data_IF_196155349031
#
_entry.id   IF_196155349031
#
_cell.length_a   1.000
_cell.length_b   1.000
_cell.length_c   1.000
_cell.angle_alpha   90.00
_cell.angle_beta   90.00
_cell.angle_gamma   90.00
#
_symmetry.space_group_name_H-M   'P 1'
#
loop_
_entity.id
_entity.type
_entity.pdbx_description
1 polymer ?
#
# COMPACT_ATOMS: atom_id res chain seq x y z
N UNK A 1 19.43 -30.56 3.77
CA UNK A 1 18.32 -29.32 4.91
C UNK A 1 19.35 -28.46 4.93
N UNK A 2 19.28 -27.99 4.13
CA UNK A 2 19.82 -26.39 3.88
C UNK A 2 18.76 -24.95 4.78
N UNK A 3 18.86 -24.33 5.66
CA UNK A 3 18.26 -23.25 6.00
C UNK A 3 19.42 -22.01 5.29
N UNK A 4 18.41 -21.71 4.73
CA UNK A 4 19.23 -20.82 3.79
C UNK A 4 18.50 -19.46 4.84
N UNK A 5 19.35 -18.88 5.44
CA UNK A 5 18.87 -17.64 6.49
C UNK A 5 19.09 -16.28 5.17
N UNK A 6 18.36 -16.54 4.55
CA UNK A 6 17.77 -15.21 3.24
C UNK A 6 17.83 -13.76 4.16
N UNK A 7 18.58 -13.35 5.43
CA UNK A 7 18.10 -12.28 6.22
C UNK A 7 19.63 -11.36 5.99
N UNK A 8 19.68 -10.39 4.39
CA UNK A 8 20.94 -9.37 4.36
C UNK A 8 20.71 -8.95 5.04
N UNK A 9 21.35 -9.02 6.53
CA UNK A 9 21.59 -7.70 7.41
C UNK A 9 21.86 -6.89 7.05
N UNK A 10 22.08 -5.72 6.44
CA UNK A 10 22.34 -4.43 6.09
C UNK A 10 22.76 -3.37 7.48
N UNK A 11 24.30 -3.51 7.72
CA UNK A 11 24.69 -2.76 9.14
C UNK A 11 25.06 -1.20 8.29
N UNK A 12 24.18 -0.42 8.69
CA UNK A 12 24.45 1.23 8.41
C UNK A 12 25.18 1.72 9.51
N UNK A 13 26.58 2.09 8.99
CA UNK A 13 27.28 2.96 9.47
C UNK A 13 26.69 4.11 9.62
N UNK A 14 26.32 4.67 10.81
CA UNK A 14 25.55 6.05 10.47
C UNK A 14 27.05 6.71 11.06
N UNK A 15 27.06 8.18 10.84
CA UNK A 15 28.17 9.26 11.00
C UNK A 15 27.78 9.65 12.67
N UNK A 16 29.08 10.50 13.03
CA UNK A 16 29.59 10.81 14.63
C UNK A 16 27.91 11.67 14.70
N UNK A 17 28.03 12.21 14.41
CA UNK A 17 26.58 13.35 14.46
C UNK A 17 25.20 12.45 15.06
N UNK A 18 25.01 11.36 14.45
CA UNK A 18 24.13 10.93 14.58
C UNK A 18 23.84 9.50 15.73
N UNK A 19 25.03 9.19 16.24
CA UNK A 19 25.34 8.21 17.02
C UNK A 19 25.36 9.13 18.36
N UNK A 20 25.77 10.79 18.43
CA UNK A 20 26.08 11.27 20.03
C UNK A 20 24.54 12.46 19.42
N UNK A 21 23.33 12.49 18.91
CA UNK A 21 22.57 12.90 18.67
C UNK A 21 21.02 12.03 18.76
N UNK A 22 21.72 10.78 18.99
CA UNK A 22 20.61 9.21 19.14
C UNK A 22 19.49 9.28 17.72
N UNK A 23 18.93 7.89 17.82
CA UNK A 23 17.80 7.90 16.45
C UNK A 23 16.46 8.46 17.07
N UNK A 24 15.69 9.02 16.08
CA UNK A 24 14.38 9.13 16.66
C UNK A 24 13.35 8.91 16.34
N UNK A 25 13.55 8.54 14.87
CA UNK A 25 12.65 7.89 13.59
C UNK A 25 13.58 7.32 12.30
N UNK A 26 12.97 6.07 11.61
CA UNK A 26 13.80 6.28 10.46
C UNK A 26 12.89 5.65 9.14
N UNK A 27 12.76 6.25 8.03
CA UNK A 27 12.15 6.18 7.46
C UNK A 27 12.63 5.44 6.10
N UNK A 28 12.69 4.13 5.69
CA UNK A 28 13.19 3.60 4.51
C UNK A 28 12.33 3.74 3.01
N UNK A 29 13.03 3.45 2.12
CA UNK A 29 12.45 3.52 0.78
C UNK A 29 13.31 2.16 -0.14
N UNK A 30 12.91 1.52 -1.22
CA UNK A 30 13.49 1.30 -2.27
C UNK A 30 15.03 1.40 -2.28
N UNK A 31 15.72 2.31 -2.04
CA UNK A 31 16.98 2.17 -2.15
C UNK A 31 18.09 3.12 -0.97
N UNK A 32 17.27 3.81 -0.26
CA UNK A 32 17.80 4.43 1.12
C UNK A 32 16.98 4.46 2.16
N UNK A 33 17.13 5.62 3.37
CA UNK A 33 16.45 5.54 4.31
C UNK A 33 16.85 7.21 4.98
N UNK A 34 15.89 7.95 5.20
CA UNK A 34 16.10 8.95 6.00
C UNK A 34 16.42 8.58 7.86
N UNK A 35 17.19 9.31 8.44
CA UNK A 35 17.00 9.27 9.82
C UNK A 35 16.50 10.29 10.61
N UNK A 36 16.37 10.42 11.42
CA UNK A 36 15.78 11.59 12.24
C UNK A 36 16.52 11.62 13.88
N UNK A 37 16.70 12.20 13.88
CA UNK A 37 18.02 12.49 15.46
C UNK A 37 17.34 12.71 16.48
N UNK A 38 17.50 12.80 17.65
CA UNK A 38 16.39 13.26 18.47
C UNK A 38 17.03 14.87 18.93
N UNK A 39 17.67 15.40 18.05
CA UNK A 39 18.07 17.12 18.41
C UNK A 39 17.73 17.34 16.58
N UNK A 40 16.43 16.77 16.19
CA UNK A 40 15.88 16.98 14.99
C UNK A 40 16.80 17.38 13.74
N UNK A 41 18.08 16.78 13.49
CA UNK A 41 18.47 16.60 12.14
C UNK A 41 17.95 15.15 11.78
N UNK A 42 18.41 15.95 10.12
CA UNK A 42 17.83 14.85 9.18
C UNK A 42 19.18 14.42 8.31
N UNK A 43 19.66 12.94 8.32
CA UNK A 43 20.74 12.27 7.85
C UNK A 43 19.81 11.68 6.95
N UNK A 44 20.44 11.44 5.40
CA UNK A 44 20.28 10.25 4.37
C UNK A 44 21.29 9.80 3.71
N UNK A 45 20.91 8.69 3.40
CA UNK A 45 21.49 7.58 2.97
C UNK A 45 21.19 7.17 1.52
N UNK A 46 21.00 7.03 -0.03
CA UNK A 46 20.58 6.63 -0.69
C UNK A 46 21.38 5.86 -1.36
N UNK A 47 22.33 4.88 -0.64
CA UNK A 47 23.17 3.75 -1.66
C UNK A 47 23.22 2.48 -0.13
N UNK A 48 22.18 2.31 0.18
CA UNK A 48 22.06 1.65 1.35
C UNK A 48 22.40 -0.02 0.73
N UNK A 49 22.82 -0.08 -0.40
CA UNK A 49 23.25 -1.18 -0.95
C UNK A 49 24.29 -1.87 -1.50
N UNK A 50 25.12 -0.73 -1.19
CA UNK A 50 26.43 -1.01 -1.58
C UNK A 50 27.61 -1.05 0.05
N UNK A 51 28.34 -1.88 -0.27
CA UNK A 51 29.48 -2.56 1.03
C UNK A 51 29.38 -0.97 2.33
N UNK A 52 29.75 0.12 1.67
CA UNK A 52 30.10 1.48 3.01
C UNK A 52 29.19 2.42 2.14
N UNK A 53 27.63 2.68 2.57
CA UNK A 53 26.96 3.40 2.26
C UNK A 53 27.33 4.97 3.00
N UNK A 54 26.91 6.05 2.35
CA UNK A 54 27.41 7.64 2.37
C UNK A 54 26.76 8.42 3.00
N UNK A 55 26.30 8.27 4.29
CA UNK A 55 25.09 9.06 5.00
C UNK A 55 25.98 10.51 4.63
N UNK A 56 24.80 11.43 4.29
CA UNK A 56 25.05 12.61 4.32
C UNK A 56 23.47 13.62 5.29
N UNK A 57 23.77 15.01 6.00
CA UNK A 57 22.83 15.65 6.21
C UNK A 57 22.05 16.43 5.68
N UNK A 58 21.07 16.98 5.57
CA UNK A 58 20.15 17.89 5.00
C UNK A 58 20.33 18.74 5.66
N UNK A 59 19.72 20.04 4.30
CA UNK A 59 19.65 21.42 5.55
C UNK A 59 18.94 21.14 6.96
N UNK A 60 19.58 21.91 8.22
CA UNK A 60 18.99 21.92 9.46
C UNK A 60 17.05 22.45 9.30
N UNK A 61 16.36 21.69 9.67
CA UNK A 61 14.73 22.11 9.51
C UNK A 61 14.84 23.74 10.45
N UNK A 62 14.90 23.75 11.25
CA UNK A 62 15.20 25.03 11.93
C UNK A 62 13.77 24.50 13.17
N UNK A 63 13.82 24.03 13.65
CA UNK A 63 12.82 23.34 14.37
C UNK A 63 13.27 23.64 16.03
N UNK A 64 12.67 24.40 16.54
CA UNK A 64 13.22 25.43 18.11
C UNK A 64 12.94 24.20 19.49
N UNK A 65 13.67 24.07 19.83
CA UNK A 65 14.26 23.59 21.11
C UNK A 65 12.81 22.97 21.63
N UNK A 66 12.16 23.78 22.02
CA UNK A 66 10.30 23.62 22.85
C UNK A 66 9.60 23.16 21.44
N UNK A 67 9.83 22.99 20.31
CA UNK A 67 9.35 22.07 19.39
C UNK A 67 9.78 20.82 19.49
N UNK A 68 8.71 19.95 18.69
CA UNK A 68 9.09 18.18 18.70
C UNK A 68 8.28 17.94 17.19
N UNK A 69 9.70 17.57 16.44
CA UNK A 69 8.79 16.74 15.26
C UNK A 69 8.01 15.52 15.89
N UNK A 70 6.60 15.58 14.91
CA UNK A 70 5.62 14.48 15.09
C UNK A 70 5.74 13.43 14.65
N UNK A 71 6.29 13.69 13.27
CA UNK A 71 6.06 12.47 12.02
C UNK A 71 7.00 12.86 11.32
N UNK A 72 7.56 11.75 10.40
CA UNK A 72 8.42 12.05 9.06
C UNK A 72 7.57 11.00 8.25
N UNK A 73 7.82 11.28 6.74
CA UNK A 73 7.90 11.02 5.54
C UNK A 73 8.83 11.16 4.23
N UNK A 74 8.63 10.25 3.26
CA UNK A 74 10.18 10.93 2.20
C UNK A 74 9.66 10.34 0.79
N UNK A 75 9.54 11.90 0.25
CA UNK A 75 9.52 11.70 -1.23
C UNK A 75 10.88 10.91 -2.04
N UNK A 76 10.59 9.84 -2.27
CA UNK A 76 11.79 9.27 -2.90
C UNK A 76 12.44 10.28 -4.59
N UNK A 77 14.11 10.04 -4.29
CA UNK A 77 14.35 11.22 -5.16
C UNK A 77 14.61 10.56 -7.04
N UNK A 78 13.50 9.34 -7.18
CA UNK A 78 13.28 9.46 -8.20
C UNK A 78 11.78 10.04 -8.62
N UNK A 79 11.48 10.35 -7.37
CA UNK A 79 9.99 11.81 -7.84
C UNK A 79 10.46 13.13 -8.07
N UNK A 80 11.63 13.29 -7.15
CA UNK A 80 12.28 15.01 -7.00
C UNK A 80 13.41 15.31 -8.11
N UNK A 81 13.21 16.37 -8.31
CA UNK A 81 13.39 17.01 -9.67
C UNK A 81 15.12 17.33 -9.83
N UNK A 82 15.45 17.82 -8.40
CA UNK A 82 16.66 17.37 -8.04
C UNK A 82 17.49 15.78 -7.81
N UNK A 83 16.62 15.37 -7.91
CA UNK A 83 17.36 13.66 -7.44
C UNK A 83 18.02 13.54 -6.55
N UNK A 84 17.53 14.24 -5.16
CA UNK A 84 17.86 14.02 -3.52
C UNK A 84 16.36 14.12 -3.60
N UNK A 85 16.34 13.16 -2.41
CA UNK A 85 15.63 12.65 -1.22
C UNK A 85 14.92 14.40 -0.78
N UNK A 86 13.74 14.39 -0.62
CA UNK A 86 13.02 15.41 0.06
C UNK A 86 12.43 14.59 1.27
N UNK A 87 12.25 15.56 2.53
CA UNK A 87 12.04 14.57 3.60
C UNK A 87 11.20 15.55 4.63
N UNK A 88 9.57 15.37 4.49
CA UNK A 88 8.45 15.83 4.96
C UNK A 88 8.51 15.68 6.64
N UNK A 89 8.35 16.77 7.24
CA UNK A 89 8.71 16.22 9.27
C UNK A 89 7.23 17.76 9.74
N UNK A 90 6.44 17.00 9.86
CA UNK A 90 5.30 17.27 10.67
C UNK A 90 5.78 18.24 11.93
N UNK A 91 5.36 19.30 12.41
CA UNK A 91 6.28 20.05 13.41
C UNK A 91 5.71 20.90 13.93
N UNK A 92 4.39 20.58 15.09
CA UNK A 92 3.38 21.73 15.28
C UNK A 92 2.23 21.45 14.38
N UNK A 93 1.29 22.47 13.97
CA UNK A 93 0.60 22.93 12.95
C UNK A 93 0.76 22.88 11.56
N UNK A 94 2.42 22.91 11.27
CA UNK A 94 3.28 22.82 9.66
C UNK A 94 3.81 21.71 9.85
N UNK A 95 4.00 21.56 7.79
CA UNK A 95 4.98 20.64 7.51
C UNK A 95 6.01 21.13 6.76
N UNK A 96 7.30 20.84 7.20
CA UNK A 96 8.25 21.62 6.71
C UNK A 96 9.12 20.16 5.86
N UNK A 97 9.44 21.09 4.23
CA UNK A 97 10.41 19.79 3.61
C UNK A 97 11.65 20.37 3.63
N UNK A 98 12.53 19.21 3.67
CA UNK A 98 13.79 19.13 3.99
C UNK A 98 14.64 18.97 2.56
N UNK A 99 15.78 19.37 2.59
CA UNK A 99 16.15 18.83 1.12
C UNK A 99 18.06 19.21 1.39
N UNK A 100 18.62 18.89 0.54
CA UNK A 100 20.01 19.45 0.71
C UNK A 100 20.21 21.25 0.01
N UNK A 101 18.88 21.97 -0.42
CA UNK A 101 19.37 22.97 -1.26
C UNK A 101 18.72 24.17 0.37
N UNK A 102 17.59 23.38 0.98
CA UNK A 102 17.20 23.99 1.95
C UNK A 102 16.01 23.62 2.27
N UNK A 103 15.08 24.55 3.07
CA UNK A 103 13.71 24.31 4.04
C UNK A 103 12.52 24.98 3.55
N UNK A 104 11.86 24.52 3.27
CA UNK A 104 10.28 25.35 2.40
C UNK A 104 9.63 24.97 4.04
N UNK A 105 8.76 25.79 4.21
CA UNK A 105 7.28 25.57 5.04
C UNK A 105 6.48 25.09 4.18
N UNK A 106 5.48 24.33 4.06
CA UNK A 106 4.49 23.81 3.15
C UNK A 106 3.53 23.40 3.80
N UNK A 107 2.01 24.03 3.33
CA UNK A 107 0.16 24.21 3.49
C UNK A 107 0.28 24.98 4.89
N UNK A 108 0.57 25.84 4.94
CA UNK A 108 0.34 27.08 5.91
C UNK A 108 -1.25 27.62 5.31
N UNK A 109 -1.45 27.71 4.01
CA UNK A 109 -3.12 28.04 3.71
C UNK A 109 -3.35 26.94 3.48
N UNK A 110 -3.69 25.32 3.90
CA UNK A 110 -4.56 24.25 4.14
C UNK A 110 -4.36 24.06 5.71
N UNK A 111 -5.58 23.92 5.76
CA UNK A 111 -6.36 23.65 7.53
C UNK A 111 -5.72 22.00 7.70
N UNK A 112 -4.70 21.65 7.71
CA UNK A 112 -4.33 20.10 8.06
C UNK A 112 -4.11 19.93 9.36
N UNK A 113 -4.19 21.00 9.86
CA UNK A 113 -3.51 21.06 11.60
C UNK A 113 -2.10 20.22 11.64
N UNK A 114 -2.13 19.81 13.17
CA UNK A 114 -1.36 18.97 13.53
C UNK A 114 -1.23 17.45 13.16
N UNK A 115 -0.11 17.33 12.53
CA UNK A 115 0.06 15.98 11.77
C UNK A 115 0.19 14.59 12.47
N UNK A 116 0.24 13.70 12.52
CA UNK A 116 0.65 13.00 13.78
C UNK A 116 1.13 11.46 12.62
N UNK A 117 0.68 11.12 11.59
CA UNK A 117 0.98 10.03 10.85
C UNK A 117 1.41 10.90 9.33
N UNK A 118 2.09 10.50 8.33
CA UNK A 118 2.37 10.93 6.79
C UNK A 118 2.27 9.30 6.47
N UNK A 119 2.38 9.43 5.12
CA UNK A 119 3.06 8.22 4.20
C UNK A 119 2.98 9.03 3.02
N UNK A 120 4.03 8.96 1.95
CA UNK A 120 3.91 9.56 0.54
C UNK A 120 3.31 7.89 -0.32
N UNK A 121 2.54 8.56 -1.30
CA UNK A 121 2.22 7.72 -2.04
C UNK A 121 3.38 6.39 -3.17
N UNK A 122 2.96 5.43 -3.12
CA UNK A 122 4.04 4.79 -4.45
C UNK A 122 4.80 5.32 -5.77
N UNK A 123 4.41 6.73 -6.27
CA UNK A 123 4.10 6.96 -7.13
C UNK A 123 4.99 8.83 -6.75
N UNK A 124 5.17 9.03 -5.46
CA UNK A 124 6.15 10.36 -5.08
C UNK A 124 4.57 11.46 -5.26
N UNK A 125 3.69 11.33 -5.51
CA UNK A 125 2.70 12.46 -6.17
C UNK A 125 1.98 12.92 -4.94
N UNK A 126 0.77 12.02 -3.87
CA UNK A 126 0.59 12.37 -2.85
C UNK A 126 0.62 11.66 -1.61
N UNK A 127 0.59 12.46 -0.81
CA UNK A 127 0.76 12.46 0.97
C UNK A 127 -0.68 11.91 1.54
N UNK A 128 -0.75 10.78 2.38
CA UNK A 128 -1.98 10.69 3.20
C UNK A 128 -1.02 11.15 4.59
N UNK A 129 -2.08 11.86 5.47
CA UNK A 129 -2.05 12.42 5.94
C UNK A 129 -2.73 12.21 7.55
N UNK A 130 -2.41 12.00 8.59
CA UNK A 130 -3.41 11.55 9.50
C UNK A 130 -3.32 13.21 10.59
N UNK A 131 -4.40 13.80 10.85
CA UNK A 131 -4.45 15.25 11.75
C UNK A 131 -4.97 14.46 13.02
N UNK A 132 -4.42 15.30 13.92
CA UNK A 132 -4.45 15.19 15.42
C UNK A 132 -5.93 15.68 15.62
N UNK A 133 -7.27 15.67 14.57
CA UNK A 133 -8.54 15.87 14.83
C UNK A 133 -9.55 14.74 14.79
N UNK A 134 -8.73 13.64 14.33
CA UNK A 134 -9.22 12.27 13.19
C UNK A 134 -9.29 12.36 11.80
N UNK A 135 -8.73 13.56 11.41
CA UNK A 135 -9.01 12.95 9.68
C UNK A 135 -7.54 12.59 9.03
N UNK A 136 -7.83 12.06 8.33
CA UNK A 136 -7.34 11.41 7.10
C UNK A 136 -7.58 12.45 5.99
N UNK A 137 -6.41 12.56 5.69
CA UNK A 137 -6.27 13.73 4.68
C UNK A 137 -5.44 13.43 3.34
N UNK A 138 -5.76 13.43 2.12
CA UNK A 138 -5.16 13.49 1.29
C UNK A 138 -4.59 14.73 0.29
N UNK A 139 -3.22 14.75 0.23
CA UNK A 139 -2.95 16.20 -0.54
C UNK A 139 -1.64 15.78 -1.60
N UNK A 140 -1.77 16.27 -2.05
CA UNK A 140 -0.51 16.61 -3.75
C UNK A 140 0.52 16.78 -2.71
N UNK A 141 2.00 16.15 -3.20
CA UNK A 141 3.29 16.49 -2.25
C UNK A 141 3.69 17.49 -2.80
N UNK A 142 3.08 18.53 -3.52
CA UNK A 142 3.28 20.28 -3.69
C UNK A 142 2.49 21.10 -2.46
N UNK A 143 1.42 20.08 -1.57
CA UNK A 143 0.64 20.89 -0.90
C UNK A 143 -0.26 21.98 -1.35
N UNK A 144 -0.32 21.67 -2.58
CA UNK A 144 -1.19 22.74 -3.52
C UNK A 144 -3.27 22.79 -3.03
N UNK A 145 -3.64 21.53 -2.38
CA UNK A 145 -4.99 21.71 -1.95
C UNK A 145 -5.12 20.32 -1.31
N UNK A 146 -5.92 20.00 -0.41
CA UNK A 146 -6.32 18.70 -0.25
C UNK A 146 -7.28 18.25 -1.11
N UNK A 147 -6.77 17.14 -1.55
CA UNK A 147 -7.70 16.44 -2.59
C UNK A 147 -9.01 15.40 -2.10
N UNK A 148 -8.83 15.32 -0.76
CA UNK A 148 -9.58 14.52 -0.08
C UNK A 148 -9.55 13.80 1.42
N UNK A 149 -10.85 14.12 2.17
CA UNK A 149 -10.92 13.91 3.63
C UNK A 149 -11.73 13.06 3.89
N UNK A 150 -11.75 12.37 5.18
CA UNK A 150 -12.19 11.65 5.45
C UNK A 150 -12.56 11.72 7.40
N UNK A 151 -13.32 11.64 7.80
CA UNK A 151 -13.47 11.68 9.12
C UNK A 151 -13.27 10.54 10.06
N UNK A 152 -12.21 9.67 10.58
CA UNK A 152 -12.04 8.29 11.48
C UNK A 152 -12.78 8.49 12.82
N UNK A 153 -13.59 7.20 13.23
CA UNK A 153 -14.30 7.40 14.55
C UNK A 153 -12.86 7.79 15.86
N UNK A 154 -12.11 7.79 15.47
CA UNK A 154 -11.03 7.92 16.73
C UNK A 154 -10.07 9.15 16.17
N UNK A 155 -9.33 10.05 17.18
CA UNK A 155 -8.28 10.76 16.80
C UNK A 155 -7.14 10.46 17.91
N UNK A 156 -7.22 8.98 17.72
CA UNK A 156 -6.24 8.33 18.17
C UNK A 156 -5.38 7.90 17.17
N UNK A 157 -3.81 8.08 17.08
CA UNK A 157 -2.78 8.13 15.63
C UNK A 157 -2.88 6.49 15.27
N UNK A 158 -2.91 6.19 14.19
CA UNK A 158 -2.79 4.69 13.93
C UNK A 158 -1.21 4.43 13.97
N UNK A 159 -1.45 3.18 14.35
CA UNK A 159 -0.19 2.92 14.29
C UNK A 159 0.90 2.73 13.24
N UNK A 160 0.27 2.33 12.37
CA UNK A 160 0.93 2.00 10.76
C UNK A 160 -0.12 2.67 9.43
N UNK A 161 0.18 3.38 8.53
CA UNK A 161 -0.25 4.43 7.58
C UNK A 161 0.29 4.07 6.33
N UNK A 162 -0.33 3.43 5.17
CA UNK A 162 0.04 2.59 3.95
C UNK A 162 -0.57 2.62 3.03
N UNK A 163 0.05 2.96 1.58
CA UNK A 163 -1.17 2.95 0.56
C UNK A 163 -1.28 1.70 0.16
N UNK A 164 -2.33 1.96 -0.41
CA UNK A 164 -2.87 0.34 -1.42
C UNK A 164 -3.01 0.62 -2.89
N UNK A 165 -2.15 0.53 -3.87
CA UNK A 165 -1.91 1.07 -4.77
C UNK A 165 -2.03 2.88 -4.76
N UNK A 166 -2.85 3.59 -6.10
CA UNK A 166 -2.24 4.65 -6.34
C UNK A 166 -3.73 5.62 -5.47
N UNK A 167 -4.49 5.14 -4.88
CA UNK A 167 -5.48 5.56 -4.59
C UNK A 167 -6.45 5.77 -3.26
N UNK A 168 -5.75 4.49 -2.61
CA UNK A 168 -6.46 3.87 -1.17
C UNK A 168 -5.59 3.72 -0.47
N UNK A 169 -6.00 4.56 0.91
CA UNK A 169 -4.78 4.37 2.33
C UNK A 169 -5.79 3.43 3.47
N UNK A 170 -4.62 3.14 3.87
CA UNK A 170 -4.93 1.54 5.11
C UNK A 170 -4.95 2.58 6.18
N UNK A 171 -5.14 2.41 7.08
CA UNK A 171 -4.88 3.43 8.55
C UNK A 171 -5.44 1.72 9.26
N UNK A 172 -4.40 1.83 10.32
CA UNK A 172 -4.17 0.38 11.05
C UNK A 172 -4.00 0.88 13.15
N UNK A 173 -4.92 0.32 13.33
CA UNK A 173 -5.06 0.53 14.67
C UNK A 173 -5.41 -0.62 15.50
N UNK A 174 -3.98 -1.52 16.15
CA UNK A 174 -3.88 -2.92 17.39
C UNK A 174 -4.93 -3.91 16.37
N UNK A 175 -6.10 -3.88 16.29
CA UNK A 175 -6.86 -4.78 15.90
C UNK A 175 -7.40 -4.53 14.58
N UNK A 176 -7.51 -3.49 14.52
CA UNK A 176 -8.70 -2.60 13.30
C UNK A 176 -7.87 -2.26 12.26
N UNK A 177 -8.05 -2.69 10.65
CA UNK A 177 -7.46 -1.86 9.60
C UNK A 177 -8.11 -1.27 9.01
N UNK A 178 -8.31 -0.43 8.90
CA UNK A 178 -9.24 0.67 8.01
C UNK A 178 -8.94 0.97 6.40
N UNK A 179 -9.43 0.54 5.62
CA UNK A 179 -9.36 1.28 3.88
C UNK A 179 -10.57 2.01 3.68
N UNK A 180 -9.38 3.16 2.99
CA UNK A 180 -10.11 4.55 3.25
C UNK A 180 -9.59 5.26 1.68
N UNK A 181 -10.55 4.99 0.46
CA UNK A 181 -10.34 5.82 -0.61
C UNK A 181 -11.51 6.83 -1.11
N UNK A 182 -11.39 7.59 -2.54
CA UNK A 182 -12.11 8.45 -2.73
C UNK A 182 -13.00 8.17 -3.33
N UNK A 183 -13.24 6.89 -3.94
CA UNK A 183 -14.42 6.26 -4.34
C UNK A 183 -14.95 4.59 -3.23
N UNK A 184 -16.54 5.32 -2.82
CA UNK A 184 -16.95 4.48 -2.10
C UNK A 184 -16.84 4.61 -0.75
N UNK A 185 -17.29 3.42 0.09
CA UNK A 185 -17.35 3.77 1.34
C UNK A 185 -16.09 2.49 2.12
N UNK A 186 -15.50 3.02 3.20
CA UNK A 186 -14.42 2.49 3.90
C UNK A 186 -14.62 0.96 4.36
N UNK A 187 -13.73 0.21 4.09
CA UNK A 187 -13.60 -1.07 4.14
C UNK A 187 -13.10 -1.24 5.36
N UNK A 188 -13.79 -2.00 6.54
CA UNK A 188 -12.96 -2.25 7.80
C UNK A 188 -12.64 -3.85 7.45
N UNK A 189 -10.94 -4.18 8.06
CA UNK A 189 -10.78 -5.37 8.45
C UNK A 189 -10.35 -5.90 9.90
N UNK A 190 -10.77 -6.47 10.57
CA UNK A 190 -10.48 -6.76 11.57
C UNK A 190 -9.36 -7.91 11.74
N UNK A 191 -8.45 -7.96 13.02
CA UNK A 191 -7.19 -8.63 12.85
C UNK A 191 -7.04 -9.14 14.57
N UNK A 192 -7.19 -10.27 14.61
CA UNK A 192 -6.84 -11.46 15.98
C UNK A 192 -5.29 -10.87 16.47
N UNK A 193 -4.88 -10.70 15.96
CA UNK A 193 -3.11 -10.58 15.70
C UNK A 193 -2.56 -9.14 15.67
N UNK A 194 -0.85 -8.53 16.13
CA UNK A 194 -0.77 -7.92 15.37
C UNK A 194 0.15 -8.13 14.38
N UNK A 195 -0.41 -7.23 13.16
CA UNK A 195 -0.20 -6.78 11.81
C UNK A 195 1.09 -5.99 11.35
N UNK A 196 1.07 -6.47 10.48
CA UNK A 196 2.74 -5.25 10.06
C UNK A 196 2.69 -4.82 8.34
N UNK A 197 2.14 -3.66 7.80
CA UNK A 197 2.13 -3.46 6.35
C UNK A 197 3.22 -3.08 5.72
N UNK A 198 3.47 -3.60 4.78
CA UNK A 198 4.26 -3.49 3.59
C UNK A 198 3.82 -3.07 2.05
N UNK A 199 4.13 -1.91 2.19
CA UNK A 199 3.19 -1.35 0.96
C UNK A 199 4.20 -1.65 -0.51
N UNK A 200 3.26 -2.39 -1.51
CA UNK A 200 4.37 -2.77 -2.68
C UNK A 200 3.19 -1.65 -3.93
N UNK A 201 3.92 -1.87 -5.10
CA UNK A 201 3.66 -1.01 -6.13
C UNK A 201 2.06 -1.03 -6.24
N UNK A 202 1.21 -2.34 -6.01
CA UNK A 202 -0.09 -2.91 -6.73
C UNK A 202 -1.22 -2.83 -5.28
N UNK A 203 -0.49 -2.74 -4.01
CA UNK A 203 -0.96 -3.12 -3.11
C UNK A 203 -0.49 -2.91 -1.93
N UNK A 204 -0.77 -3.90 -0.84
CA UNK A 204 0.09 -3.77 0.21
C UNK A 204 0.16 -5.78 1.06
N UNK A 205 1.00 -5.83 1.32
CA UNK A 205 1.23 -6.99 2.49
C UNK A 205 1.45 -7.16 3.52
N UNK A 206 0.30 -8.07 3.90
CA UNK A 206 -0.29 -7.60 5.34
C UNK A 206 0.13 -8.52 6.14
N UNK A 207 1.61 -8.70 7.07
CA UNK A 207 1.74 -9.76 7.86
C UNK A 207 1.68 -9.76 9.15
N UNK A 208 0.95 -11.07 9.66
CA UNK A 208 0.88 -11.72 10.75
C UNK A 208 1.97 -12.37 11.32
N UNK A 209 1.72 -13.01 12.45
CA UNK A 209 2.79 -14.53 13.40
C UNK A 209 2.47 -15.35 12.37
N UNK A 210 0.93 -15.99 12.26
CA UNK A 210 0.27 -16.77 11.61
C UNK A 210 0.52 -16.63 9.95
N UNK A 211 -0.18 -15.76 9.38
CA UNK A 211 -0.64 -15.39 8.02
C UNK A 211 0.42 -14.38 7.60
N UNK A 212 0.63 -14.74 5.78
CA UNK A 212 0.73 -13.46 5.04
C UNK A 212 -0.27 -13.34 3.79
N UNK A 213 -0.85 -11.66 3.90
CA UNK A 213 -1.82 -11.76 2.97
C UNK A 213 -1.43 -10.41 1.90
N UNK A 214 -1.93 -10.48 0.90
CA UNK A 214 -1.73 -9.60 -0.02
C UNK A 214 -3.65 -8.67 -0.35
N UNK A 215 -3.79 -7.49 -0.03
CA UNK A 215 -4.67 -6.97 -0.04
C UNK A 215 -4.42 -5.93 -1.12
N UNK A 216 -4.82 -5.91 -2.47
CA UNK A 216 -4.78 -4.73 -3.68
C UNK A 216 -6.02 -4.73 -4.14
N UNK A 217 -6.14 -3.31 -5.01
CA UNK A 217 -7.40 -3.26 -5.70
C UNK A 217 -7.26 -4.26 -7.05
N UNK A 218 -8.61 -4.56 -7.43
CA UNK A 218 -8.93 -5.01 -8.54
C UNK A 218 -8.77 -4.17 -9.87
N UNK A 219 -7.47 -4.35 -10.54
CA UNK A 219 -8.28 -3.09 -11.76
C UNK A 219 -8.81 -3.45 -12.88
N UNK A 220 -9.34 -1.73 -13.05
CA UNK A 220 -10.44 -1.58 -13.45
C UNK A 220 -10.77 -2.45 -15.01
N UNK A 221 -9.77 -2.72 -15.70
CA UNK A 221 -10.14 -3.75 -16.93
C UNK A 221 -10.42 -5.09 -16.28
N UNK A 222 -10.21 -5.65 -15.13
CA UNK A 222 -10.72 -6.93 -14.48
C UNK A 222 -11.76 -6.58 -14.01
N UNK A 223 -12.32 -5.54 -13.44
CA UNK A 223 -14.02 -4.71 -13.36
C UNK A 223 -14.68 -4.66 -14.55
N UNK A 224 -14.56 -4.17 -15.41
CA UNK A 224 -14.77 -4.05 -17.11
C UNK A 224 -15.20 -5.73 -17.67
N UNK A 225 -14.49 -6.54 -17.39
CA UNK A 225 -14.45 -7.96 -18.06
C UNK A 225 -15.74 -8.73 -17.17
N UNK A 226 -15.49 -8.52 -15.63
CA UNK A 226 -16.26 -9.79 -14.57
C UNK A 226 -17.38 -8.88 -14.16
N UNK A 227 -17.25 -8.02 -14.15
CA UNK A 227 -18.22 -6.85 -13.51
C UNK A 227 -19.91 -7.65 -13.87
N UNK A 228 -20.68 -7.20 -12.10
CA UNK A 228 -22.22 -8.28 -12.44
C UNK A 228 -23.04 -7.37 -13.83
N UNK A 229 -23.84 -7.89 -14.63
CA UNK A 229 -24.11 -7.37 -16.06
C UNK A 229 -23.20 -6.41 -16.59
N UNK A 230 -21.80 -5.96 -16.66
CA UNK A 230 -20.72 -5.67 -17.87
C UNK A 230 -21.80 -6.24 -19.11
N UNK A 231 -21.74 -5.09 -19.87
CA UNK A 231 -21.94 -5.08 -21.44
C UNK A 231 -20.56 -4.15 -22.13
N UNK A 232 -19.35 -4.32 -21.35
CA UNK A 232 -18.45 -3.38 -22.00
C UNK A 232 -17.68 -4.09 -23.49
N UNK A 233 -17.09 -3.76 -24.19
CA UNK A 233 -16.35 -4.40 -25.32
C UNK A 233 -15.83 -5.83 -25.08
N UNK A 234 -14.96 -5.17 -23.47
CA UNK A 234 -13.85 -6.12 -23.52
C UNK A 234 -14.73 -7.53 -22.74
N UNK A 235 -15.87 -7.52 -21.71
CA UNK A 235 -16.81 -8.44 -21.27
C UNK A 235 -17.46 -9.23 -22.73
N UNK A 236 -17.82 -8.55 -23.91
CA UNK A 236 -18.40 -9.04 -24.56
C UNK A 236 -17.44 -10.15 -25.66
N UNK A 237 -16.13 -9.86 -25.40
CA UNK A 237 -15.20 -10.62 -26.31
C UNK A 237 -14.48 -11.64 -25.56
N UNK A 238 -14.38 -10.94 -24.33
CA UNK A 238 -14.40 -12.15 -23.35
C UNK A 238 -15.17 -13.64 -23.52
N UNK A 239 -16.46 -13.06 -22.89
CA UNK A 239 -18.20 -14.12 -23.61
C UNK A 239 -17.92 -15.03 -24.83
N UNK A 240 -17.55 -13.84 -25.78
CA UNK A 240 -17.42 -14.79 -27.29
C UNK A 240 -16.45 -15.62 -27.40
N UNK A 241 -15.47 -15.35 -26.88
CA UNK A 241 -13.88 -16.40 -26.39
C UNK A 241 -14.81 -17.86 -25.53
N UNK A 242 -15.20 -17.32 -24.62
CA UNK A 242 -15.47 -18.72 -23.91
C UNK A 242 -16.21 -19.43 -25.04
N UNK A 243 -17.51 -19.35 -25.78
CA UNK A 243 -17.83 -19.78 -26.34
C UNK A 243 -17.63 -20.45 -27.63
N UNK A 244 -16.64 -19.60 -27.76
CA UNK A 244 -15.64 -20.27 -29.26
C UNK A 244 -14.59 -21.71 -28.58
N UNK A 245 -14.64 -21.27 -27.25
CA UNK A 245 -13.30 -22.57 -26.68
C UNK A 245 -13.78 -23.56 -26.43
N UNK A 246 -15.28 -23.52 -25.67
CA UNK A 246 -16.07 -24.71 -25.91
C UNK A 246 -16.88 -25.41 -26.84
N UNK A 247 -16.26 -24.92 -28.01
CA UNK A 247 -17.34 -25.33 -29.22
C UNK A 247 -18.87 -24.92 -28.97
N UNK A 248 -19.28 -23.79 -28.49
CA UNK A 248 -20.27 -24.21 -28.36
C UNK A 248 -21.56 -22.93 -29.17
N UNK A 249 -20.97 -22.99 -30.58
CA UNK A 249 -21.24 -21.94 -31.40
C UNK A 249 -22.85 -22.88 -32.04
N UNK A 250 -23.75 -22.00 -31.29
CA UNK A 250 -24.74 -22.18 -31.83
C UNK A 250 -24.84 -21.30 -33.38
N UNK A 251 -25.26 -21.66 -34.55
CA UNK A 251 -25.44 -21.19 -35.35
C UNK A 251 -26.64 -20.06 -35.13
N UNK A 252 -26.63 -18.80 -35.23
CA UNK A 252 -27.93 -18.33 -35.27
C UNK A 252 -28.60 -18.58 -36.84
N UNK A 253 -29.33 -19.18 -36.05
CA UNK A 253 -30.35 -19.68 -37.01
C UNK A 253 -31.63 -18.64 -37.82
N UNK A 254 -31.27 -18.36 -38.86
CA UNK A 254 -32.12 -16.96 -39.55
C UNK A 254 -33.49 -17.59 -39.02
N UNK A 255 -34.25 -16.89 -38.00
CA UNK A 255 -35.76 -17.10 -37.98
C UNK A 255 -36.28 -15.49 -37.75
N UNK A 256 -36.94 -15.26 -38.27
CA UNK A 256 -37.82 -13.90 -38.21
C UNK A 256 -38.34 -13.43 -36.98
N UNK A 257 -38.16 -11.95 -36.70
CA UNK A 257 -39.62 -11.63 -35.85
C UNK A 257 -39.33 -11.66 -34.50
N UNK A 258 -37.97 -11.25 -33.69
CA UNK A 258 -38.45 -10.50 -32.30
C UNK A 258 -37.23 -9.80 -32.06
N UNK A 259 -36.79 -8.63 -31.71
CA UNK A 259 -35.64 -8.54 -31.02
C UNK A 259 -35.15 -8.70 -29.59
N UNK A 260 -35.53 -10.15 -29.52
CA UNK A 260 -34.73 -10.55 -28.32
C UNK A 260 -33.54 -11.82 -28.77
N UNK A 261 -32.67 -10.82 -29.10
CA UNK A 261 -31.09 -11.51 -29.05
C UNK A 261 -31.10 -12.29 -27.64
N UNK A 262 -30.51 -13.76 -27.93
CA UNK A 262 -29.84 -14.44 -27.06
C UNK A 262 -29.24 -13.69 -26.29
N UNK A 263 -28.57 -13.12 -26.22
CA UNK A 263 -27.49 -12.06 -25.64
C UNK A 263 -28.71 -11.30 -24.24
N UNK A 264 -30.21 -11.48 -24.29
CA UNK A 264 -30.25 -11.32 -22.54
C UNK A 264 -30.04 -12.81 -21.38
N UNK A 265 -29.20 -11.65 -20.49
CA UNK A 265 -28.69 -12.54 -19.06
C UNK A 265 -30.04 -12.80 -18.47
N UNK A 266 -30.18 -13.78 -18.10
CA UNK A 266 -31.09 -13.78 -16.95
C UNK A 266 -30.95 -13.20 -15.58
N UNK A 267 -31.92 -12.95 -15.17
CA UNK A 267 -31.37 -11.38 -14.09
C UNK A 267 -30.72 -12.63 -12.61
N UNK A 268 -30.35 -12.10 -11.46
CA UNK A 268 -30.45 -11.43 -10.24
C UNK A 268 -29.16 -12.63 -9.68
N UNK A 269 -29.58 -13.59 -9.82
CA UNK A 269 -28.73 -15.11 -8.36
C UNK A 269 -27.17 -16.19 -9.27
N UNK A 270 -27.49 -16.46 -10.26
CA UNK A 270 -26.74 -16.96 -11.34
C UNK A 270 -25.55 -16.56 -11.10
N UNK A 271 -25.14 -15.18 -11.17
CA UNK A 271 -24.39 -14.06 -12.20
C UNK A 271 -23.29 -14.18 -10.86
N UNK A 272 -23.54 -13.21 -9.72
CA UNK A 272 -22.80 -13.20 -8.27
C UNK A 272 -21.83 -14.72 -8.27
N UNK A 273 -22.07 -15.78 -8.14
CA UNK A 273 -21.84 -17.08 -8.17
C UNK A 273 -20.72 -17.16 -8.79
N UNK A 274 -21.12 -16.90 -10.33
CA UNK A 274 -20.08 -17.30 -11.26
C UNK A 274 -18.94 -15.99 -11.02
N UNK A 275 -19.30 -14.68 -11.04
CA UNK A 275 -18.63 -13.86 -10.93
C UNK A 275 -17.20 -14.18 -9.74
N UNK A 276 -17.20 -14.64 -8.77
CA UNK A 276 -16.72 -15.00 -7.51
C UNK A 276 -16.01 -16.10 -7.75
N UNK A 277 -17.03 -17.38 -8.48
CA UNK A 277 -16.01 -18.18 -8.96
C UNK A 277 -14.94 -18.22 -9.85
N UNK A 278 -15.11 -17.03 -10.73
CA UNK A 278 -13.89 -17.28 -11.93
C UNK A 278 -13.15 -15.96 -11.98
N UNK A 279 -13.50 -15.39 -10.79
CA UNK A 279 -12.34 -14.66 -10.22
C UNK A 279 -11.17 -15.41 -9.67
N UNK A 280 -11.79 -16.51 -8.61
CA UNK A 280 -10.97 -17.71 -7.88
C UNK A 280 -10.37 -18.47 -9.29
N UNK A 281 -11.06 -18.60 -10.35
CA UNK A 281 -10.23 -19.97 -11.55
C UNK A 281 -9.04 -18.29 -12.10
N UNK A 282 -9.05 -17.51 -12.59
CA UNK A 282 -7.58 -16.46 -12.63
C UNK A 282 -7.18 -16.66 -11.98
N UNK A 283 -7.24 -16.71 -10.56
CA UNK A 283 -6.29 -16.76 -9.17
C UNK A 283 -5.35 -18.67 -9.60
N UNK A 284 -5.93 -19.22 -9.78
CA UNK A 284 -5.14 -20.44 -10.55
C UNK A 284 -4.75 -20.39 -11.67
N UNK A 285 -4.85 -19.89 -12.81
CA UNK A 285 -3.99 -19.58 -13.93
C UNK A 285 -3.43 -18.97 -13.82
N UNK A 286 -3.14 -17.56 -13.08
CA UNK A 286 -1.98 -17.30 -13.17
C UNK A 286 -0.80 -17.38 -11.99
N UNK A 287 -1.03 -18.70 -11.38
CA UNK A 287 -0.20 -19.20 -10.42
C UNK A 287 -0.07 -20.47 -10.84
N UNK A 288 0.06 -21.26 -11.71
CA UNK A 288 0.22 -22.34 -12.63
C UNK A 288 1.24 -22.14 -13.77
N UNK A 289 2.41 -21.76 -13.45
CA UNK A 289 3.72 -22.41 -14.30
C UNK A 289 4.66 -22.88 -13.81
N UNK A 290 4.13 -24.04 -13.59
CA UNK A 290 4.90 -25.45 -12.67
C UNK A 290 5.73 -25.71 -13.41
N UNK A 291 7.62 -25.80 -13.01
CA UNK A 291 8.36 -26.75 -13.21
C UNK A 291 7.84 -28.25 -13.14
N UNK A 292 8.27 -29.67 -13.86
CA UNK A 292 7.09 -30.62 -13.13
C UNK A 292 7.91 -31.04 -11.42
N UNK A 293 7.47 -31.31 -10.70
CA UNK A 293 7.24 -32.08 -9.50
C UNK A 293 8.14 -32.89 -8.70
N UNK A 294 8.54 -32.40 -7.33
CA UNK A 294 8.98 -33.42 -6.81
C UNK A 294 7.80 -32.52 -5.44
N UNK A 295 7.59 -33.87 -4.34
CA UNK A 295 6.79 -33.76 -3.38
C UNK A 295 6.91 -32.48 -2.81
N UNK A 296 5.52 -31.24 -2.43
CA UNK A 296 5.85 -30.39 -1.12
C UNK A 296 4.40 -30.28 -0.71
N UNK A 297 3.85 -30.21 -0.01
CA UNK A 297 2.47 -30.10 0.81
C UNK A 297 1.74 -28.86 0.27
N UNK A 298 0.44 -29.00 -0.42
CA UNK A 298 -0.02 -27.79 -1.31
C UNK A 298 -0.44 -27.15 -0.27
N UNK A 299 -0.10 -25.71 0.02
CA UNK A 299 -0.69 -24.52 0.52
C UNK A 299 -2.09 -24.26 0.14
N UNK A 300 -3.03 -24.18 1.00
CA UNK A 300 -4.65 -23.57 0.10
C UNK A 300 -3.92 -21.96 0.68
N UNK A 301 -4.59 -21.06 -0.83
CA UNK A 301 -4.75 -19.82 -0.79
C UNK A 301 -5.86 -19.58 -0.35
N UNK A 302 -6.67 -18.90 0.14
CA UNK A 302 -8.03 -18.41 0.35
C UNK A 302 -7.90 -16.69 -0.06
N UNK A 303 -8.90 -16.78 -0.85
CA UNK A 303 -8.89 -15.39 -1.51
C UNK A 303 -10.59 -14.82 -0.96
N UNK A 304 -10.54 -13.91 -0.19
CA UNK A 304 -11.53 -12.95 -0.31
C UNK A 304 -12.16 -12.06 -1.27
N UNK A 305 -13.16 -11.52 -1.72
CA UNK A 305 -13.65 -10.28 -2.47
C UNK A 305 -14.09 -9.20 -1.87
N UNK A 306 -14.16 -8.53 -1.36
CA UNK A 306 -14.56 -7.08 -1.13
C UNK A 306 -15.35 -6.32 -1.82
N UNK A 307 -16.32 -5.72 -1.58
CA UNK A 307 -17.02 -4.59 -2.50
C UNK A 307 -17.17 -3.73 -1.83
N UNK A 308 -16.53 -2.41 -2.72
CA UNK A 308 -17.53 -0.81 -2.48
C UNK A 308 -18.44 -0.75 -3.32
N UNK A 309 -19.43 0.02 -3.13
CA UNK A 309 -19.77 0.61 -4.43
C UNK A 309 -19.37 1.00 -5.50
N UNK A 310 -18.08 1.51 -5.47
CA UNK A 310 -17.18 1.74 -6.85
C UNK A 310 -15.71 1.09 -6.70
N UNK A 311 -15.55 0.09 -6.12
CA UNK A 311 -13.76 -0.70 -6.06
C UNK A 311 -14.29 -2.07 -5.72
N UNK A 312 -13.46 -2.64 -5.94
CA UNK A 312 -13.30 -4.52 -5.71
C UNK A 312 -11.78 -4.33 -5.42
N UNK A 313 -11.65 -4.96 -3.89
CA UNK A 313 -10.47 -5.79 -3.31
C UNK A 313 -10.49 -6.75 -2.96
N UNK A 314 -9.15 -7.26 -3.57
CA UNK A 314 -9.38 -8.58 -3.29
C UNK A 314 -7.68 -8.98 -2.36
N UNK A 315 -8.18 -10.10 -1.28
CA UNK A 315 -7.17 -10.49 -0.20
C UNK A 315 -6.82 -11.74 -0.31
N UNK A 316 -5.67 -11.88 -0.54
CA UNK A 316 -5.20 -13.33 -0.76
C UNK A 316 -4.65 -13.78 0.72
N UNK A 317 -4.89 -15.29 1.14
CA UNK A 317 -4.45 -15.24 2.48
C UNK A 317 -3.30 -16.98 2.17
N UNK A 318 -2.19 -16.55 2.79
CA UNK A 318 -1.35 -18.04 2.69
C UNK A 318 -1.05 -18.39 4.05
N UNK A 319 -1.69 -19.09 4.72
CA UNK A 319 -0.70 -19.41 6.21
C UNK A 319 0.69 -19.86 6.34
N UNK A 320 1.10 -19.38 7.13
CA UNK A 320 2.92 -19.93 7.03
C UNK A 320 2.67 -21.34 7.56
N UNK A 321 3.48 -21.87 7.19
CA UNK A 321 3.65 -23.59 7.58
C UNK A 321 4.46 -23.39 8.76
N UNK A 322 4.08 -23.91 9.78
CA UNK A 322 4.65 -23.90 11.50
C UNK A 322 6.15 -24.46 10.81
N UNK A 323 7.19 -23.45 10.88
CA UNK A 323 8.71 -23.31 10.85
C UNK A 323 8.53 -21.98 12.16
N UNK A 324 9.27 -22.40 13.48
CA UNK A 324 9.51 -21.25 14.34
C UNK A 324 10.13 -20.03 13.76
N UNK A 325 9.13 -19.02 13.76
CA UNK A 325 9.74 -17.97 13.56
C UNK A 325 10.16 -17.49 14.51
N UNK A 326 11.19 -17.35 15.09
CA UNK A 326 11.84 -16.55 15.78
C UNK A 326 11.47 -14.78 15.63
N UNK A 327 11.31 -14.85 17.11
CA UNK A 327 11.10 -12.95 17.24
C UNK A 327 11.99 -12.43 16.79
N UNK A 328 11.47 -11.38 15.80
CA UNK A 328 12.32 -10.17 15.72
C UNK A 328 12.07 -8.94 16.17
N UNK A 329 12.43 -8.95 17.48
CA UNK A 329 12.47 -7.29 17.98
C UNK A 329 13.58 -6.61 17.61
N UNK A 330 13.01 -5.31 16.53
CA UNK A 330 14.28 -4.76 16.48
C UNK A 330 14.51 -3.94 17.30
N UNK A 331 15.46 -4.46 17.89
CA UNK A 331 16.46 -3.66 19.14
C UNK A 331 17.56 -2.94 18.71
N UNK A 332 17.44 -1.54 18.73
CA UNK A 332 18.88 -0.80 18.56
C UNK A 332 19.84 -1.19 19.85
N UNK A 333 20.58 -2.18 19.49
CA UNK A 333 21.53 -2.23 20.81
C UNK A 333 22.71 -1.22 20.64
N UNK A 334 23.06 0.32 21.19
CA UNK A 334 23.60 0.81 21.65
C UNK A 334 25.22 -0.29 22.25
N UNK A 335 25.96 -0.42 21.31
CA UNK A 335 27.33 -0.62 21.55
C UNK A 335 28.43 0.09 21.06
#
# INVERSE_FOLDING_TARGET
MKTYDYINRVVLTLPLSVYEGGVADAVFWGGGVAILTEDNRVVVTTDIEVDDPHPRELADPGVAEDEQVLCMAVVEPQFVMSGSPEVLLAVGDRVVAVDEDGVQVLGEALEIGPVQKMAVSPNGKLLAAFAHDGRLLVIPTDFSRIIFEYECDSALPPDQIAWCGLDSVLLYWSEVLLMVGPNGDPVQYNYDEPVMLIPECDGVRILTNSSMEFLHRVPDSTTLIFGIGSMSPAALLYDARDHYDKQSAKPAGAGQGSLQGPWARKNGTDISDRADDRLLLLHQEMGERAIPAGDVPHAVSRGAIQRTRSCVFMRFQRRQASTVVSSCTARLEAW
#
